data_IF_776173687588
#
_entry.id   IF_776173687588
#
_cell.length_a   1.000
_cell.length_b   1.000
_cell.length_c   1.000
_cell.angle_alpha   90.00
_cell.angle_beta   90.00
_cell.angle_gamma   90.00
#
_symmetry.space_group_name_H-M   'P 1'
#
loop_
_entity.id
_entity.type
_entity.pdbx_description
1 polymer ?
#
# COMPACT_ATOMS: atom_id res chain seq x y z
N UNK A 1 13.49 -17.69 5.76
CA UNK A 1 13.77 -16.77 4.89
C UNK A 1 14.03 -16.49 3.95
N UNK A 2 15.51 -16.94 3.35
CA UNK A 2 16.25 -17.15 2.40
C UNK A 2 15.44 -16.83 1.06
N UNK A 3 14.34 -17.29 0.55
CA UNK A 3 13.61 -17.16 -0.57
C UNK A 3 13.03 -16.33 -1.23
N UNK A 4 13.03 -15.24 -0.49
CA UNK A 4 12.31 -13.78 -0.56
C UNK A 4 12.92 -12.83 -1.39
N UNK A 5 14.41 -13.00 -0.98
CA UNK A 5 15.49 -11.89 -1.43
C UNK A 5 15.64 -12.07 -2.81
N UNK A 6 16.00 -13.52 -3.75
CA UNK A 6 16.43 -13.43 -5.21
C UNK A 6 15.31 -13.25 -6.36
N UNK A 7 13.81 -13.67 -5.84
CA UNK A 7 12.38 -13.17 -6.38
C UNK A 7 12.28 -11.78 -7.57
N UNK A 8 12.70 -12.26 -8.40
CA UNK A 8 11.67 -11.08 -9.46
C UNK A 8 10.76 -10.27 -8.94
N UNK A 9 10.90 -8.80 -8.66
CA UNK A 9 9.91 -7.97 -8.49
C UNK A 9 8.74 -8.06 -9.88
N UNK A 10 7.53 -8.24 -9.97
CA UNK A 10 7.08 -8.31 -11.33
C UNK A 10 5.00 -8.20 -11.08
N UNK A 11 4.38 -7.91 -11.81
CA UNK A 11 3.19 -8.11 -11.37
C UNK A 11 2.86 -9.81 -10.94
N UNK A 12 3.18 -10.79 -12.06
CA UNK A 12 2.95 -12.25 -11.58
C UNK A 12 3.44 -12.17 -9.89
N UNK A 13 4.53 -12.21 -9.58
CA UNK A 13 4.71 -12.78 -8.42
C UNK A 13 4.61 -11.73 -7.65
N UNK A 14 3.87 -10.24 -7.60
CA UNK A 14 3.61 -9.73 -6.55
C UNK A 14 1.61 -10.55 -6.61
N UNK A 15 1.29 -10.47 -7.39
CA UNK A 15 0.01 -11.32 -7.28
C UNK A 15 -0.40 -12.42 -6.91
N UNK A 16 1.09 -13.09 -7.05
CA UNK A 16 0.64 -14.48 -6.11
C UNK A 16 0.87 -14.57 -4.59
N UNK A 17 1.96 -13.19 -4.84
CA UNK A 17 1.86 -12.99 -3.31
C UNK A 17 1.00 -12.56 -2.21
N UNK A 18 0.11 -11.71 -2.87
CA UNK A 18 -0.78 -10.79 -1.78
C UNK A 18 -2.24 -12.16 -2.35
N UNK A 19 -2.04 -12.84 -3.36
CA UNK A 19 -3.37 -13.65 -3.13
C UNK A 19 -2.81 -15.11 -1.47
N UNK A 20 -1.43 -14.98 -1.71
CA UNK A 20 -1.08 -16.20 -0.86
C UNK A 20 -1.43 -15.55 0.59
N UNK A 21 -1.13 -14.47 0.42
CA UNK A 21 -1.16 -13.50 1.89
C UNK A 21 -2.63 -13.41 2.48
N UNK A 22 -3.81 -13.22 1.56
CA UNK A 22 -5.07 -12.72 1.84
C UNK A 22 -5.93 -14.36 1.50
N UNK A 23 -5.34 -15.40 1.15
CA UNK A 23 -5.61 -16.46 1.39
C UNK A 23 -5.77 -17.20 3.18
N UNK A 24 -4.21 -17.04 3.14
CA UNK A 24 -3.57 -17.44 4.66
C UNK A 24 -4.74 -16.46 5.56
N UNK A 25 -4.79 -15.50 5.78
CA UNK A 25 -5.72 -14.70 6.60
C UNK A 25 -7.59 -15.15 6.37
N UNK A 26 -8.08 -15.86 5.39
CA UNK A 26 -8.88 -16.79 5.59
C UNK A 26 -10.07 -15.86 4.42
N UNK A 27 -9.36 -15.12 3.78
CA UNK A 27 -10.34 -14.33 2.90
C UNK A 27 -10.49 -15.33 1.38
N UNK A 28 -11.75 -15.33 1.12
CA UNK A 28 -12.40 -16.31 -0.06
C UNK A 28 -11.84 -15.53 -1.14
N UNK A 29 -11.63 -16.67 -2.11
CA UNK A 29 -11.05 -15.96 -3.63
C UNK A 29 -11.63 -15.43 -4.33
N UNK A 30 -13.04 -15.34 -4.04
CA UNK A 30 -13.66 -14.50 -5.18
C UNK A 30 -13.58 -13.10 -4.51
N UNK A 31 -13.33 -12.54 -3.59
CA UNK A 31 -13.18 -11.61 -2.32
C UNK A 31 -12.10 -10.91 -3.09
N UNK A 32 -10.46 -11.80 -2.90
CA UNK A 32 -9.14 -11.57 -3.33
C UNK A 32 -9.27 -11.06 -4.77
N UNK A 33 -9.94 -12.21 -5.83
CA UNK A 33 -10.07 -11.21 -7.26
C UNK A 33 -10.48 -9.73 -7.56
N UNK A 34 -11.65 -9.56 -6.81
CA UNK A 34 -12.38 -8.37 -6.67
C UNK A 34 -11.22 -7.34 -5.89
N UNK A 35 -10.51 -7.91 -5.06
CA UNK A 35 -9.72 -6.97 -4.66
C UNK A 35 -8.06 -6.79 -5.18
N UNK A 36 -7.75 -7.60 -5.85
CA UNK A 36 -6.76 -7.66 -6.62
C UNK A 36 -7.12 -7.06 -8.39
N UNK A 37 -7.02 -5.87 -8.93
CA UNK A 37 -6.89 -5.63 -9.93
C UNK A 37 -5.52 -5.36 -10.53
N UNK A 38 -5.71 -5.31 -11.99
CA UNK A 38 -4.69 -5.32 -12.69
C UNK A 38 -4.17 -3.39 -12.54
N UNK A 39 -4.96 -2.26 -12.01
CA UNK A 39 -4.54 -1.32 -12.28
C UNK A 39 -3.69 -1.12 -10.82
N UNK A 40 -3.96 -2.16 -9.21
CA UNK A 40 -3.66 -2.20 -7.98
C UNK A 40 -1.66 -2.55 -8.65
N UNK A 41 -1.65 -3.57 -9.26
CA UNK A 41 -0.20 -4.17 -9.71
C UNK A 41 0.08 -3.62 -10.65
N UNK A 42 0.11 -2.78 -11.46
CA UNK A 42 0.70 -1.94 -12.02
C UNK A 42 1.02 -0.61 -11.39
N UNK A 43 0.56 -0.05 -10.07
CA UNK A 43 0.68 0.77 -9.80
C UNK A 43 2.06 0.33 -8.88
N UNK A 44 1.64 -0.83 -7.78
CA UNK A 44 2.93 -1.32 -7.07
C UNK A 44 3.93 -1.22 -7.96
N UNK A 45 4.50 -1.98 -9.48
CA UNK A 45 5.29 -2.56 -9.95
C UNK A 45 5.71 -1.01 -10.37
N UNK A 46 4.90 -0.11 -10.95
CA UNK A 46 5.45 2.03 -11.05
C UNK A 46 6.27 2.25 -9.85
N UNK A 47 5.49 1.97 -8.40
CA UNK A 47 5.99 2.41 -7.06
C UNK A 47 7.79 1.47 -6.93
N UNK A 48 7.48 0.40 -7.35
CA UNK A 48 9.17 -0.64 -7.58
C UNK A 48 9.51 -0.03 -8.54
N UNK A 49 9.38 0.19 -9.25
CA UNK A 49 10.41 1.18 -10.17
C UNK A 49 11.38 2.30 -9.86
N UNK A 50 10.29 2.90 -9.71
CA UNK A 50 10.88 4.09 -9.21
C UNK A 50 11.41 4.41 -7.76
N UNK A 51 11.57 3.73 -7.17
CA UNK A 51 12.10 3.35 -6.12
C UNK A 51 13.72 2.79 -6.45
N UNK A 52 13.58 1.82 -7.50
CA UNK A 52 14.81 1.41 -7.56
C UNK A 52 15.98 2.27 -8.70
N UNK A 53 15.05 3.67 -9.05
CA UNK A 53 15.80 4.51 -9.61
C UNK A 53 16.65 5.08 -8.94
N UNK A 54 16.12 5.73 -7.67
CA UNK A 54 16.47 6.34 -6.80
C UNK A 54 17.10 5.72 -5.92
N UNK A 55 17.15 4.61 -5.79
CA UNK A 55 17.32 3.57 -4.54
C UNK A 55 18.47 2.51 -5.42
N UNK A 56 18.52 2.16 -3.96
CA UNK A 56 18.78 -0.25 -4.55
C UNK A 56 18.09 -0.47 -4.60
N UNK A 57 17.91 -1.57 -5.59
CA UNK A 57 16.86 -3.10 -5.95
C UNK A 57 16.75 -3.63 -4.68
N UNK A 58 17.74 -4.15 -3.70
CA UNK A 58 16.93 -4.41 -2.06
C UNK A 58 16.05 -3.45 -1.14
N UNK A 59 16.87 -2.07 -1.44
CA UNK A 59 15.80 -1.08 -0.54
C UNK A 59 14.16 -0.90 -1.32
N UNK A 60 14.38 -0.93 -2.14
CA UNK A 60 12.31 -1.05 -3.41
C UNK A 60 12.13 -1.87 -2.89
N UNK A 61 12.80 -3.07 -3.74
CA UNK A 61 11.84 -4.84 -3.10
C UNK A 61 11.50 -4.76 -1.36
N UNK A 62 12.19 -4.25 -0.32
CA UNK A 62 11.86 -4.26 1.28
C UNK A 62 10.28 -3.37 0.96
N UNK A 63 10.66 -2.32 0.62
CA UNK A 63 9.26 -1.28 0.47
C UNK A 63 8.65 -1.76 0.14
N UNK A 64 8.28 -2.06 -0.63
CA UNK A 64 7.19 -2.40 -1.46
C UNK A 64 6.78 -3.69 -0.79
N UNK A 65 7.33 -4.72 -0.66
CA UNK A 65 6.97 -5.85 0.64
C UNK A 65 6.50 -5.52 1.22
N UNK A 66 6.69 -4.17 2.37
CA UNK A 66 6.29 -3.69 3.36
C UNK A 66 4.93 -3.15 2.99
N UNK A 67 4.51 -2.30 1.95
CA UNK A 67 3.46 -1.88 1.70
C UNK A 67 2.56 -2.77 1.35
N UNK A 68 3.04 -4.08 0.79
CA UNK A 68 1.94 -5.58 0.68
C UNK A 68 1.90 -6.27 1.88
N UNK A 69 2.55 -6.12 2.94
CA UNK A 69 2.31 -6.88 4.08
C UNK A 69 1.48 -5.74 4.95
N UNK A 70 1.21 -4.63 4.88
CA UNK A 70 0.16 -3.82 5.83
C UNK A 70 -1.07 -3.43 4.93
N UNK A 71 -0.81 -3.26 3.47
CA UNK A 71 -2.19 -3.30 2.56
C UNK A 71 -3.09 -4.80 2.85
N UNK A 72 -1.97 -5.98 2.78
CA UNK A 72 -2.76 -7.48 2.83
C UNK A 72 -3.66 -7.42 4.42
N UNK A 73 -2.68 -7.27 5.54
CA UNK A 73 -3.19 -6.74 6.91
C UNK A 73 -4.13 -6.31 7.30
N UNK A 74 -4.19 -5.15 6.75
CA UNK A 74 -5.34 -4.15 6.92
C UNK A 74 -6.55 -4.59 6.34
N UNK A 75 -6.70 -5.54 4.92
CA UNK A 75 -7.72 -5.98 4.70
C UNK A 75 -8.33 -7.46 5.42
N UNK A 76 -7.51 -8.07 5.55
CA UNK A 76 -7.96 -9.25 6.19
C UNK A 76 -8.24 -8.52 7.69
N UNK A 77 -8.02 -7.75 8.52
CA UNK A 77 -8.73 -7.73 9.28
C UNK A 77 -10.34 -6.57 9.31
N UNK A 78 -10.49 -6.27 8.09
CA UNK A 78 -11.80 -5.39 7.66
C UNK A 78 -12.60 -6.46 7.12
N UNK A 79 -12.33 -7.78 6.77
CA UNK A 79 -12.72 -8.73 5.89
C UNK A 79 -12.98 -9.29 7.30
N UNK A 80 -12.62 -9.38 8.61
CA UNK A 80 -12.99 -10.38 9.68
C UNK A 80 -13.32 -9.63 10.82
N UNK A 81 -14.29 -8.64 9.93
CA UNK A 81 -15.02 -7.16 11.53
C UNK A 81 -14.01 -7.53 12.74
N UNK A 82 -12.60 -7.27 12.30
CA UNK A 82 -12.11 -7.16 13.96
C UNK A 82 -11.46 -5.17 13.78
N UNK A 83 -12.14 -4.98 13.20
CA UNK A 83 -11.81 -3.64 13.54
C UNK A 83 -13.25 -2.85 13.96
N UNK A 84 -12.38 -1.93 15.05
CA UNK A 84 -13.79 -1.11 15.60
C UNK A 84 -14.03 -0.19 14.44
N UNK A 85 -15.00 0.52 15.07
CA UNK A 85 -15.57 1.59 14.12
C UNK A 85 -14.78 2.95 13.85
N UNK A 86 -13.81 2.83 15.27
CA UNK A 86 -12.69 4.06 15.52
C UNK A 86 -11.69 3.80 13.96
N UNK A 87 -11.39 3.02 14.33
CA UNK A 87 -10.16 2.17 12.85
C UNK A 87 -11.10 1.95 11.63
N UNK A 88 -12.15 1.92 11.62
CA UNK A 88 -13.07 2.16 10.16
C UNK A 88 -12.79 3.91 9.69
N UNK A 89 -13.27 4.47 10.70
CA UNK A 89 -13.32 5.85 10.55
C UNK A 89 -11.48 6.10 10.12
N UNK A 90 -10.70 5.78 11.25
CA UNK A 90 -9.26 6.01 10.48
C UNK A 90 -9.19 5.56 9.10
N UNK A 91 -9.52 4.22 8.49
CA UNK A 91 -9.24 3.98 7.01
C UNK A 91 -10.05 4.65 5.91
N UNK A 92 -11.11 5.78 6.42
CA UNK A 92 -11.62 6.27 5.50
C UNK A 92 -11.10 7.58 5.24
N UNK A 93 -9.96 7.81 6.68
CA UNK A 93 -9.50 9.29 6.74
C UNK A 93 -8.25 9.14 5.96
N UNK A 94 -7.82 7.98 6.12
CA UNK A 94 -6.43 7.36 5.34
C UNK A 94 -6.82 7.12 4.03
N UNK A 95 -7.92 6.61 3.13
CA UNK A 95 -8.21 7.12 2.13
C UNK A 95 -8.64 8.51 1.47
N UNK A 96 -8.54 9.47 2.36
CA UNK A 96 -8.78 10.84 1.88
C UNK A 96 -7.46 11.21 2.30
N UNK A 97 -6.72 11.13 2.65
CA UNK A 97 -5.26 11.64 2.80
C UNK A 97 -3.89 10.78 1.23
N UNK A 98 -4.71 9.89 0.91
CA UNK A 98 -4.13 9.26 -0.18
C UNK A 98 -4.66 9.62 -1.40
N UNK A 99 -6.46 10.21 -1.33
CA UNK A 99 -6.44 11.13 -2.93
C UNK A 99 -6.09 12.19 -2.32
N UNK A 100 -6.18 13.07 -1.37
CA UNK A 100 -5.17 14.09 -1.64
C UNK A 100 -3.72 14.39 -2.22
N UNK A 101 -3.03 13.64 -1.84
CA UNK A 101 -1.58 12.98 -2.27
C UNK A 101 -1.72 12.85 -3.86
N UNK A 102 -2.51 11.72 -4.31
CA UNK A 102 -2.60 11.44 -5.36
C UNK A 102 -3.48 12.80 -6.85
N UNK A 103 -4.11 13.67 -6.23
CA UNK A 103 -4.54 15.03 -6.80
C UNK A 103 -3.17 15.87 -7.01
N UNK A 104 -2.69 15.80 -5.74
CA UNK A 104 -1.66 17.14 -5.90
C UNK A 104 -0.94 16.64 -6.63
N UNK A 105 -0.25 15.30 -6.95
CA UNK A 105 0.49 14.91 -7.75
C UNK A 105 0.16 15.16 -9.16
N UNK A 106 -1.10 14.70 -9.48
CA UNK A 106 -1.69 15.07 -10.57
C UNK A 106 -1.62 16.73 -11.34
N UNK A 107 -1.69 17.80 -10.18
CA UNK A 107 -1.59 18.95 -10.32
C UNK A 107 0.02 19.44 -10.38
N UNK A 108 0.76 18.66 -9.79
CA UNK A 108 2.53 18.84 -9.82
C UNK A 108 2.45 19.06 -11.59
N UNK A 109 2.42 17.21 -12.09
CA UNK A 109 2.54 17.51 -13.30
C UNK A 109 2.40 17.82 -14.50
N UNK A 110 0.86 18.61 -14.06
CA UNK A 110 0.30 19.64 -14.72
C UNK A 110 0.48 21.19 -15.09
N UNK A 111 1.28 21.51 -13.94
CA UNK A 111 2.14 22.73 -13.64
C UNK A 111 3.46 22.81 -12.19
N UNK A 112 4.24 22.79 -12.74
CA UNK A 112 5.83 21.95 -11.77
C UNK A 112 5.66 23.46 -10.72
N UNK A 113 5.29 24.36 -11.19
CA UNK A 113 5.09 25.63 -9.67
C UNK A 113 4.32 25.44 -8.80
N UNK A 114 3.44 24.20 -8.79
CA UNK A 114 2.43 24.29 -8.04
C UNK A 114 3.14 22.65 -7.04
N UNK A 115 4.33 22.68 -6.99
CA UNK A 115 5.32 21.92 -5.76
C UNK A 115 5.43 21.94 -5.07
N UNK A 116 4.93 21.50 -3.79
CA UNK A 116 4.87 21.88 -2.20
C UNK A 116 5.25 20.73 -1.72
N UNK A 117 6.70 20.39 -1.56
CA UNK A 117 7.63 19.42 -0.65
C UNK A 117 6.71 19.34 0.77
N UNK A 118 6.44 20.35 1.15
CA UNK A 118 6.33 20.05 2.40
C UNK A 118 4.58 19.27 2.67
N UNK A 119 3.80 20.21 1.99
CA UNK A 119 2.37 19.49 1.92
C UNK A 119 2.43 17.72 1.80
N UNK A 120 3.08 17.63 0.56
CA UNK A 120 3.39 15.89 0.74
C UNK A 120 4.03 15.22 1.71
N UNK A 121 5.05 15.83 2.20
CA UNK A 121 5.59 15.53 3.56
C UNK A 121 4.58 15.49 4.69
N UNK A 122 3.43 16.36 4.72
CA UNK A 122 2.61 16.59 5.52
C UNK A 122 1.87 15.43 5.85
N UNK A 123 0.97 15.17 4.33
CA UNK A 123 -0.46 14.47 3.91
C UNK A 123 0.36 13.13 4.16
N UNK A 124 1.80 12.43 4.16
CA UNK A 124 2.36 10.68 4.30
C UNK A 124 2.35 11.31 6.00
N UNK A 125 2.88 12.14 6.51
CA UNK A 125 3.08 11.93 7.90
C UNK A 125 1.24 11.37 8.69
N UNK A 126 0.40 12.16 8.09
CA UNK A 126 -0.71 12.13 8.56
C UNK A 126 -1.16 10.62 7.88
N UNK A 127 -0.58 10.09 6.93
CA UNK A 127 -1.26 8.80 6.47
C UNK A 127 -0.64 7.52 7.37
N UNK A 128 0.83 8.05 7.98
CA UNK A 128 1.69 7.11 8.94
C UNK A 128 0.87 7.06 10.15
N UNK A 129 0.50 7.77 10.80
CA UNK A 129 0.22 8.20 12.48
C UNK A 129 -1.26 7.55 12.38
N UNK A 130 -1.97 7.75 11.16
CA UNK A 130 -3.48 7.03 10.97
C UNK A 130 -3.53 5.54 10.68
N UNK A 131 -1.87 5.14 10.03
CA UNK A 131 -2.04 3.99 10.43
C UNK A 131 -1.39 2.87 11.16
N UNK A 132 -0.56 4.13 12.11
CA UNK A 132 0.38 3.39 13.41
C UNK A 132 -1.11 3.21 14.34
N UNK A 133 -2.07 4.43 14.55
CA UNK A 133 -3.50 4.03 15.31
C UNK A 133 -3.78 3.03 15.09
N UNK A 134 -3.78 2.58 13.82
CA UNK A 134 -4.85 1.22 13.87
C UNK A 134 -3.73 -0.01 13.94
N UNK A 135 -2.50 -0.21 13.60
CA UNK A 135 -1.82 -1.17 13.36
C UNK A 135 -1.78 -1.64 14.84
N UNK A 136 -1.55 -0.23 15.80
CA UNK A 136 -0.84 -0.93 17.24
C UNK A 136 -1.87 -1.65 18.49
N UNK A 137 -2.56 -1.66 17.66
CA UNK A 137 -4.26 -2.51 18.79
C UNK A 137 -4.37 -4.07 17.82
N UNK A 138 -3.03 -4.38 16.50
CA UNK A 138 -3.60 -5.41 15.93
C UNK A 138 -1.97 -6.29 15.75
N UNK A 139 -0.55 -5.25 16.43
CA UNK A 139 0.46 -5.56 16.29
C UNK A 139 1.17 -6.52 17.15
#
# INVERSE_FOLDING_TARGET
>A
MKKEEDEEISKQTMSLRIQKKLASGLVNKNTIKTFLSENHLRMLENLYKLLEEENNKKEAKTFVNRVIKIVCKLFILQKNSKLSNEEINGLEKLTTHLQKIAKSAITFLSDSSMFDKDYFITELKSCEEILMTIATKHL
#
